data_IF_382163351793
#
_entry.id   IF_382163351793
#
_cell.length_a   1.000
_cell.length_b   1.000
_cell.length_c   1.000
_cell.angle_alpha   90.00
_cell.angle_beta   90.00
_cell.angle_gamma   90.00
#
_symmetry.space_group_name_H-M   'P 1'
#
loop_
_entity.id
_entity.type
_entity.pdbx_description
1 polymer ?
#
# COMPACT_ATOMS: atom_id res chain seq x y z
N UNK A 1 -22.35 -91.62 -42.09
CA UNK A 1 -22.88 -91.22 -40.81
C UNK A 1 -22.36 -89.76 -40.34
N UNK A 2 -22.83 -89.19 -40.13
CA UNK A 2 -21.72 -88.05 -39.60
C UNK A 2 -22.14 -87.37 -38.18
N UNK A 3 -20.53 -87.09 -37.65
CA UNK A 3 -20.50 -86.27 -36.35
C UNK A 3 -20.32 -85.37 -36.26
N UNK A 4 -21.08 -84.51 -35.09
CA UNK A 4 -21.11 -83.28 -35.26
C UNK A 4 -19.90 -82.54 -34.37
N UNK A 5 -20.04 -81.12 -35.05
CA UNK A 5 -19.14 -80.18 -34.42
C UNK A 5 -19.98 -79.52 -33.52
N UNK A 6 -18.93 -79.31 -32.43
CA UNK A 6 -19.03 -78.59 -31.25
C UNK A 6 -19.25 -77.20 -31.07
N UNK A 7 -20.28 -76.48 -30.49
CA UNK A 7 -20.40 -74.90 -30.55
C UNK A 7 -19.34 -73.85 -30.35
N UNK A 8 -19.20 -72.87 -30.76
CA UNK A 8 -18.34 -72.00 -30.71
C UNK A 8 -19.11 -71.15 -29.97
N UNK A 9 -18.39 -70.62 -28.60
CA UNK A 9 -18.43 -69.47 -27.61
C UNK A 9 -18.25 -68.63 -27.75
N UNK A 10 -18.92 -67.17 -27.75
CA UNK A 10 -18.35 -65.63 -28.35
C UNK A 10 -17.68 -65.25 -27.38
N UNK A 11 -16.58 -63.99 -27.60
CA UNK A 11 -15.93 -63.98 -26.47
C UNK A 11 -17.06 -62.66 -26.11
N UNK A 12 -16.55 -62.27 -24.69
CA UNK A 12 -17.50 -61.01 -24.00
C UNK A 12 -16.93 -59.90 -24.88
N UNK A 13 -16.96 -59.05 -24.78
CA UNK A 13 -16.79 -57.46 -25.32
C UNK A 13 -16.18 -56.91 -24.16
N UNK A 14 -15.59 -55.73 -24.14
CA UNK A 14 -14.68 -54.83 -23.10
C UNK A 14 -15.37 -54.02 -22.34
N UNK A 15 -15.82 -54.46 -21.38
CA UNK A 15 -15.99 -53.32 -20.64
C UNK A 15 -15.71 -52.09 -20.02
N UNK A 16 -16.53 -51.33 -20.26
CA UNK A 16 -16.12 -49.82 -20.32
C UNK A 16 -16.11 -49.10 -19.07
N UNK A 17 -15.13 -49.15 -18.39
CA UNK A 17 -14.61 -48.83 -16.64
C UNK A 17 -15.11 -46.96 -17.36
N UNK A 18 -16.24 -46.04 -16.64
CA UNK A 18 -16.20 -44.86 -16.51
C UNK A 18 -15.43 -44.53 -15.32
N UNK A 19 -14.35 -43.75 -15.58
CA UNK A 19 -13.22 -42.74 -14.52
C UNK A 19 -14.22 -41.29 -14.34
N UNK A 20 -14.86 -40.81 -13.11
CA UNK A 20 -15.08 -40.04 -12.62
C UNK A 20 -14.13 -38.98 -12.35
N UNK A 21 -13.55 -38.28 -13.46
CA UNK A 21 -12.76 -37.16 -12.68
C UNK A 21 -12.85 -35.97 -11.87
N UNK A 22 -12.75 -35.65 -10.36
CA UNK A 22 -13.25 -34.47 -10.22
C UNK A 22 -12.34 -33.53 -10.39
N UNK A 23 -12.67 -32.41 -10.74
CA UNK A 23 -12.13 -31.19 -11.43
C UNK A 23 -12.39 -30.36 -9.91
N UNK A 24 -11.33 -30.53 -9.47
CA UNK A 24 -10.67 -29.18 -8.58
C UNK A 24 -10.71 -28.43 -8.86
N UNK A 25 -11.70 -27.46 -8.76
CA UNK A 25 -11.59 -26.05 -9.45
C UNK A 25 -11.35 -25.62 -8.11
N UNK A 26 -9.81 -24.69 -8.58
CA UNK A 26 -8.92 -24.04 -8.22
C UNK A 26 -9.47 -22.40 -7.91
N UNK A 27 -10.26 -21.98 -6.98
CA UNK A 27 -10.59 -21.21 -7.07
C UNK A 27 -10.36 -20.10 -5.90
N UNK A 28 -9.11 -19.00 -6.30
CA UNK A 28 -8.58 -17.58 -5.69
C UNK A 28 -7.40 -16.93 -6.39
N UNK A 29 -8.49 -16.57 -7.84
CA UNK A 29 -7.38 -15.29 -8.41
C UNK A 29 -7.65 -14.21 -7.02
N UNK A 30 -6.94 -14.53 -6.70
CA UNK A 30 -7.09 -13.00 -5.63
C UNK A 30 -6.58 -11.96 -6.32
N UNK A 31 -7.54 -10.97 -7.04
CA UNK A 31 -7.29 -9.69 -7.43
C UNK A 31 -6.22 -8.89 -6.60
N UNK A 32 -5.02 -8.74 -7.19
CA UNK A 32 -3.53 -8.03 -6.56
C UNK A 32 -3.98 -7.09 -5.83
N UNK A 33 -3.17 -6.96 -4.53
CA UNK A 33 -3.14 -5.53 -3.74
C UNK A 33 -2.31 -4.42 -5.30
N UNK A 34 -2.81 -3.50 -4.94
CA UNK A 34 -2.15 -1.86 -5.83
C UNK A 34 -1.34 -1.06 -4.93
N UNK A 35 -0.68 -0.73 -5.21
CA UNK A 35 0.40 0.09 -4.33
C UNK A 35 0.44 1.26 -5.32
N UNK A 36 1.10 2.23 -5.67
CA UNK A 36 1.43 3.24 -6.08
C UNK A 36 2.02 4.45 -5.23
N UNK A 37 3.09 5.23 -5.32
CA UNK A 37 3.78 5.81 -4.67
C UNK A 37 4.96 6.89 -5.01
N UNK A 38 4.78 8.07 -4.79
CA UNK A 38 5.53 9.21 -5.05
C UNK A 38 5.88 9.80 -3.26
N UNK A 39 7.12 10.65 -3.44
CA UNK A 39 7.81 11.61 -2.85
C UNK A 39 8.18 12.77 -3.19
N UNK A 40 8.38 13.95 -2.68
CA UNK A 40 8.71 15.55 -3.35
C UNK A 40 7.93 15.86 -4.02
N UNK A 41 6.40 15.54 -4.03
CA UNK A 41 5.42 16.29 -4.24
C UNK A 41 4.44 17.66 -3.86
N UNK A 42 3.95 18.19 -4.39
CA UNK A 42 3.00 19.24 -4.25
C UNK A 42 3.78 20.72 -3.91
N UNK A 43 4.70 20.65 -5.26
CA UNK A 43 5.21 22.13 -5.53
C UNK A 43 4.39 22.93 -6.26
N UNK A 44 3.98 24.10 -5.68
CA UNK A 44 3.38 25.36 -6.90
C UNK A 44 4.42 26.23 -7.85
N UNK A 45 5.61 25.51 -7.63
CA UNK A 45 6.68 25.76 -8.68
C UNK A 45 6.48 25.94 -10.38
N UNK A 46 5.77 24.96 -10.58
CA UNK A 46 5.47 24.06 -12.11
C UNK A 46 4.15 23.11 -12.26
N UNK A 47 4.20 22.35 -12.70
CA UNK A 47 2.79 21.84 -13.27
C UNK A 47 2.88 20.23 -13.25
N UNK A 48 4.39 19.75 -12.71
CA UNK A 48 4.69 18.46 -12.30
C UNK A 48 3.83 17.71 -11.47
N UNK A 49 3.33 18.31 -10.56
CA UNK A 49 2.30 17.31 -9.85
C UNK A 49 1.03 17.06 -9.67
N UNK A 50 0.91 18.08 -10.59
CA UNK A 50 -0.74 17.99 -11.33
C UNK A 50 -0.64 16.84 -12.47
N UNK A 51 0.40 16.74 -12.92
CA UNK A 51 0.90 15.76 -13.85
C UNK A 51 0.74 14.43 -13.24
N UNK A 52 1.50 14.32 -12.14
CA UNK A 52 1.17 12.91 -11.64
C UNK A 52 0.44 12.81 -10.84
N UNK A 53 -0.12 13.72 -10.54
CA UNK A 53 -1.75 13.13 -9.74
C UNK A 53 -2.58 13.07 -10.91
N UNK A 54 -2.78 13.90 -12.00
CA UNK A 54 -3.74 13.26 -13.06
C UNK A 54 -3.14 11.52 -13.49
N UNK A 55 -1.68 11.14 -13.18
CA UNK A 55 -1.59 9.43 -13.71
C UNK A 55 -2.45 8.98 -12.83
N UNK A 56 -2.73 9.66 -11.21
CA UNK A 56 -3.34 8.49 -10.44
C UNK A 56 -4.46 8.69 -10.91
N UNK A 57 -5.49 9.23 -11.09
CA UNK A 57 -7.01 9.22 -11.60
C UNK A 57 -7.05 7.66 -12.86
N UNK A 58 -6.42 7.23 -13.27
CA UNK A 58 -6.25 5.94 -13.89
C UNK A 58 -5.92 4.82 -13.25
N UNK A 59 -5.20 5.31 -12.56
CA UNK A 59 -4.25 3.96 -11.64
C UNK A 59 -5.51 3.52 -9.85
N UNK A 60 -5.96 2.31 -10.27
CA UNK A 60 -6.57 2.00 -9.09
C UNK A 60 -5.79 1.35 -7.92
N UNK A 61 -6.29 1.43 -6.52
CA UNK A 61 -5.42 0.77 -5.14
C UNK A 61 -5.44 1.98 -4.66
N UNK A 62 -4.42 1.40 -3.44
CA UNK A 62 -3.87 2.28 -2.84
C UNK A 62 -3.05 3.30 -2.76
N UNK A 63 -2.89 4.74 -2.51
CA UNK A 63 -1.58 5.10 -2.59
C UNK A 63 -1.02 5.95 -1.51
N UNK A 64 0.99 5.94 -1.74
CA UNK A 64 1.21 6.28 -0.65
C UNK A 64 2.11 7.86 -1.14
N UNK A 65 2.14 8.97 -0.71
CA UNK A 65 3.26 9.56 -0.12
C UNK A 65 4.63 9.29 0.86
N UNK A 66 5.68 9.25 0.17
CA UNK A 66 7.17 9.27 0.43
C UNK A 66 7.43 9.93 1.32
N UNK A 67 7.01 10.91 1.39
CA UNK A 67 7.20 12.24 2.67
C UNK A 67 7.73 13.75 1.47
N UNK A 68 7.80 15.03 2.16
CA UNK A 68 7.96 15.87 1.45
C UNK A 68 6.34 16.74 0.70
N UNK A 69 5.59 16.40 1.37
CA UNK A 69 4.01 16.63 0.88
C UNK A 69 3.49 18.20 -0.30
N UNK A 70 4.12 18.45 0.85
CA UNK A 70 3.46 20.32 0.20
C UNK A 70 4.84 21.16 0.60
N UNK A 71 5.07 21.37 -0.73
CA UNK A 71 5.97 22.82 -0.55
C UNK A 71 5.38 24.28 -0.55
N UNK A 72 6.60 24.89 -0.42
CA UNK A 72 8.14 25.06 0.06
C UNK A 72 8.09 24.30 1.73
N UNK A 73 7.40 24.74 2.15
CA UNK A 73 7.42 24.25 4.00
C UNK A 73 6.45 23.33 4.30
N UNK A 74 6.11 22.22 4.02
CA UNK A 74 4.94 21.74 4.55
C UNK A 74 3.71 22.53 5.30
N UNK A 75 3.57 23.59 5.33
CA UNK A 75 2.62 24.87 6.10
C UNK A 75 1.06 24.59 4.96
N UNK A 76 0.23 24.70 6.16
CA UNK A 76 -1.16 24.35 5.58
C UNK A 76 -1.71 25.34 4.91
N UNK A 77 -1.18 26.38 4.37
CA UNK A 77 -0.98 27.58 2.71
C UNK A 77 -0.29 26.55 2.00
N UNK A 78 0.38 25.39 1.83
CA UNK A 78 1.31 24.61 0.96
C UNK A 78 -0.02 23.80 0.40
N UNK A 79 -0.35 22.74 1.39
CA UNK A 79 -1.49 22.22 1.30
C UNK A 79 -2.75 22.58 0.94
N UNK A 80 -3.17 23.89 0.97
CA UNK A 80 -3.93 24.35 0.39
C UNK A 80 -3.98 24.99 -1.15
N UNK A 81 -2.76 25.48 -1.66
CA UNK A 81 -2.53 26.18 -2.82
C UNK A 81 -1.76 25.07 -3.31
N UNK A 82 -0.50 24.37 -3.12
CA UNK A 82 -0.22 23.34 -3.93
C UNK A 82 -0.40 21.91 -3.90
N UNK A 83 -0.64 21.19 -2.73
CA UNK A 83 -0.89 19.82 -2.80
C UNK A 83 -2.49 19.16 -2.96
N UNK A 84 -3.31 20.23 -2.80
CA UNK A 84 -5.01 20.24 -2.67
C UNK A 84 -5.06 20.10 -4.21
N UNK A 85 -4.76 20.86 -4.94
CA UNK A 85 -4.94 21.25 -6.51
C UNK A 85 -4.66 19.98 -6.81
N UNK A 86 -2.80 19.84 -6.76
CA UNK A 86 -2.38 18.34 -7.73
C UNK A 86 -2.98 17.16 -7.33
N UNK A 87 -2.79 17.07 -6.10
CA UNK A 87 -3.12 15.61 -5.29
C UNK A 87 -4.07 15.24 -4.58
N UNK A 88 -4.86 16.49 -3.98
CA UNK A 88 -5.75 16.55 -3.00
C UNK A 88 -7.16 15.46 -3.33
N UNK A 89 -7.65 15.36 -4.67
CA UNK A 89 -8.57 14.63 -4.96
C UNK A 89 -8.33 13.02 -4.78
N UNK A 90 -7.11 12.91 -4.36
CA UNK A 90 -6.46 11.06 -4.15
C UNK A 90 -6.51 11.00 -2.51
N UNK A 91 -6.86 12.22 -1.74
CA UNK A 91 -6.26 11.57 -0.55
C UNK A 91 -7.45 10.94 0.68
N UNK A 92 -8.57 10.11 -0.23
CA UNK A 92 -9.10 9.27 0.40
C UNK A 92 -8.23 7.81 0.78
N UNK A 93 -7.81 7.56 -0.27
CA UNK A 93 -7.16 6.48 -0.55
C UNK A 93 -5.63 6.24 -0.81
N UNK A 94 -5.38 7.38 -0.16
CA UNK A 94 -3.92 7.96 0.28
C UNK A 94 -3.20 7.76 1.99
N UNK A 95 -2.03 7.35 2.56
CA UNK A 95 -1.50 7.17 3.19
C UNK A 95 -0.03 7.82 3.33
N UNK A 96 -0.02 9.05 3.72
CA UNK A 96 1.30 9.41 3.99
C UNK A 96 2.00 9.51 5.13
N UNK A 97 3.27 9.17 4.41
CA UNK A 97 4.93 9.75 5.45
C UNK A 97 5.03 11.05 5.50
N UNK A 98 6.16 10.92 6.35
CA UNK A 98 6.52 12.95 6.97
C UNK A 98 7.81 12.93 6.38
N UNK A 99 8.08 13.20 5.69
CA UNK A 99 9.61 13.66 4.82
C UNK A 99 10.15 15.31 6.11
N UNK A 100 11.56 15.69 5.53
CA UNK A 100 11.89 17.02 6.28
C UNK A 100 11.01 18.20 5.87
N UNK A 101 10.71 18.42 4.93
CA UNK A 101 9.92 19.73 4.36
C UNK A 101 8.59 19.87 5.65
N UNK A 102 8.35 18.68 5.83
CA UNK A 102 6.94 18.86 6.22
C UNK A 102 7.08 19.40 7.54
N UNK A 103 8.47 19.33 8.34
CA UNK A 103 8.89 20.01 9.71
C UNK A 103 9.62 21.41 9.38
N UNK A 104 9.66 22.15 8.07
CA UNK A 104 10.50 23.57 8.18
C UNK A 104 9.74 24.33 9.28
N UNK A 105 8.48 24.22 9.54
CA UNK A 105 7.70 25.29 10.19
C UNK A 105 7.73 24.62 11.57
N UNK A 106 8.96 23.93 11.92
CA UNK A 106 9.20 23.37 13.04
C UNK A 106 8.95 22.15 13.86
N UNK A 107 7.46 21.98 13.01
CA UNK A 107 6.36 20.61 13.67
C UNK A 107 5.67 20.27 12.46
N UNK A 108 5.13 19.13 12.28
CA UNK A 108 4.19 18.82 11.54
C UNK A 108 3.15 19.07 11.11
N UNK A 109 2.45 19.96 12.36
CA UNK A 109 1.19 20.03 12.96
C UNK A 109 0.08 20.18 11.29
N UNK A 110 0.54 20.74 10.07
CA UNK A 110 -0.25 20.99 8.59
C UNK A 110 -0.43 19.58 8.41
N UNK A 111 0.64 19.12 8.63
CA UNK A 111 0.04 17.70 7.91
C UNK A 111 -0.49 16.95 8.81
N UNK A 112 -0.70 16.85 10.04
CA UNK A 112 -1.55 15.90 10.64
C UNK A 112 -2.66 16.31 10.43
N UNK A 113 -2.76 18.13 10.18
CA UNK A 113 -4.48 18.19 10.22
C UNK A 113 -4.85 18.21 9.21
N UNK A 114 -3.92 18.06 8.09
CA UNK A 114 -4.60 17.61 6.56
C UNK A 114 -4.97 16.43 6.51
N UNK A 115 -3.50 15.37 7.20
CA UNK A 115 -3.81 14.06 6.75
C UNK A 115 -4.98 13.11 7.63
N UNK A 116 -4.78 13.71 9.06
CA UNK A 116 -5.60 13.06 10.10
C UNK A 116 -4.97 11.54 10.62
N UNK A 117 -5.76 10.40 10.45
CA UNK A 117 -4.96 9.18 10.97
C UNK A 117 -4.61 8.77 9.77
N UNK A 118 -4.64 9.56 8.32
CA UNK A 118 -3.49 8.60 7.68
C UNK A 118 -1.69 9.19 7.42
N UNK A 119 -1.70 9.88 8.51
CA UNK A 119 -0.11 10.29 8.95
C UNK A 119 0.26 9.82 10.53
N UNK A 120 -0.36 8.51 11.02
CA UNK A 120 -0.02 8.61 12.43
C UNK A 120 -1.18 9.39 13.40
N UNK A 121 -1.54 8.37 13.84
CA UNK A 121 -3.18 8.99 14.84
C UNK A 121 -3.01 9.32 16.19
N UNK A 122 -1.58 9.67 16.37
CA UNK A 122 -1.23 9.90 17.76
C UNK A 122 -0.42 11.32 17.41
N UNK A 123 0.13 12.01 16.30
CA UNK A 123 0.82 12.51 15.87
C UNK A 123 2.17 12.61 15.97
N UNK A 124 2.54 11.55 15.73
CA UNK A 124 4.13 10.53 15.96
C UNK A 124 4.63 11.00 14.38
N UNK A 125 3.76 10.41 13.41
CA UNK A 125 4.63 10.46 12.07
C UNK A 125 4.91 8.85 11.56
N UNK A 126 4.80 8.08 12.56
CA UNK A 126 5.05 6.54 12.64
C UNK A 126 3.70 5.82 13.20
N UNK A 127 3.35 4.66 12.36
CA UNK A 127 2.03 4.18 12.49
C UNK A 127 2.31 2.69 11.65
N UNK A 128 1.26 1.59 11.77
CA UNK A 128 1.36 0.64 10.74
C UNK A 128 -0.37 0.74 10.33
N UNK A 129 -0.50 -0.09 9.46
CA UNK A 129 -1.86 -0.13 8.41
C UNK A 129 -1.66 -1.72 8.01
N UNK A 130 -2.89 -1.90 7.68
CA UNK A 130 -3.17 -3.22 7.03
C UNK A 130 -4.11 -3.17 5.99
N UNK A 131 -3.61 -3.46 4.62
CA UNK A 131 -4.18 -2.90 3.35
C UNK A 131 -4.25 -4.67 2.27
N UNK A 132 -5.49 -5.00 2.45
CA UNK A 132 -5.49 -6.64 2.12
C UNK A 132 -4.47 -7.51 2.66
N UNK A 133 -3.53 -8.26 2.40
CA UNK A 133 -2.92 -9.09 3.02
C UNK A 133 -1.31 -8.65 3.44
N UNK A 134 -1.48 -7.43 3.26
CA UNK A 134 0.22 -6.15 3.52
C UNK A 134 -0.39 -6.22 5.12
N UNK A 135 0.35 -5.77 5.79
CA UNK A 135 1.48 -5.27 6.92
C UNK A 135 2.07 -4.42 6.26
N UNK A 136 1.64 -3.01 5.97
CA UNK A 136 2.07 -1.99 5.73
C UNK A 136 2.88 -0.91 7.39
N UNK A 137 4.18 -1.03 7.40
CA UNK A 137 4.70 0.11 8.66
C UNK A 137 5.21 1.56 8.33
N UNK A 138 4.98 2.06 8.18
CA UNK A 138 5.46 3.53 8.30
C UNK A 138 5.81 4.46 9.08
N UNK A 139 7.51 4.13 9.10
CA UNK A 139 8.34 5.10 10.21
C UNK A 139 8.21 6.53 9.44
N UNK A 140 8.69 7.69 10.93
CA UNK A 140 9.22 8.95 10.78
C UNK A 140 10.87 9.18 10.83
N UNK A 141 11.14 9.77 9.85
CA UNK A 141 12.56 9.91 9.95
C UNK A 141 12.95 11.49 9.90
N UNK A 142 12.05 11.82 10.21
CA UNK A 142 12.21 13.36 9.47
C UNK A 142 12.94 14.41 10.79
N UNK A 143 13.12 13.87 12.33
CA UNK A 143 13.71 14.29 13.62
C UNK A 143 15.45 14.70 13.15
N UNK A 144 15.85 14.78 12.40
CA UNK A 144 16.93 15.42 12.06
C UNK A 144 17.33 16.60 11.93
N UNK A 145 16.36 17.61 11.20
CA UNK A 145 16.38 18.32 10.97
C UNK A 145 15.98 19.68 11.43
N UNK A 146 15.70 19.91 12.89
CA UNK A 146 15.44 20.80 13.39
C UNK A 146 16.35 21.04 14.14
N UNK A 147 16.46 22.73 14.38
CA UNK A 147 17.96 23.41 15.29
C UNK A 147 17.91 22.84 17.17
N UNK A 148 16.47 22.48 17.29
CA UNK A 148 15.91 22.09 18.53
C UNK A 148 15.40 20.87 19.07
N UNK A 149 15.79 19.56 18.28
CA UNK A 149 15.27 18.44 18.83
C UNK A 149 16.39 17.49 18.35
N UNK A 150 17.02 16.79 19.85
CA UNK A 150 17.72 16.32 20.28
C UNK A 150 17.45 14.65 20.28
N UNK A 151 16.60 14.53 20.35
CA UNK A 151 16.13 12.96 20.09
C UNK A 151 15.38 12.90 18.53
N UNK A 152 16.59 12.16 17.72
CA UNK A 152 16.34 10.67 16.98
C UNK A 152 15.28 10.22 17.30
N UNK A 153 13.90 10.03 16.36
CA UNK A 153 12.85 9.85 16.94
C UNK A 153 13.12 8.08 16.66
N UNK A 154 13.83 8.11 15.68
CA UNK A 154 14.37 6.25 15.37
C UNK A 154 15.93 5.31 16.28
N UNK A 155 16.66 6.50 17.18
CA UNK A 155 17.54 5.64 17.95
C UNK A 155 16.84 4.33 18.85
N UNK A 156 17.74 3.48 19.00
CA UNK A 156 17.78 2.35 19.70
C UNK A 156 17.07 3.02 20.89
N UNK A 157 15.86 2.42 21.06
CA UNK A 157 15.45 3.01 22.69
C UNK A 157 14.29 3.43 22.29
N UNK A 158 14.46 4.59 21.49
CA UNK A 158 13.15 5.25 21.07
C UNK A 158 11.81 4.76 21.67
N UNK A 159 11.02 5.70 21.84
CA UNK A 159 9.56 5.44 21.39
C UNK A 159 9.15 4.82 19.97
N UNK A 160 9.63 4.90 18.63
CA UNK A 160 9.39 4.77 17.63
C UNK A 160 10.37 3.12 17.31
N UNK A 161 11.23 3.33 18.07
CA UNK A 161 11.92 1.64 17.90
C UNK A 161 11.43 0.80 18.85
N UNK A 162 10.63 0.98 20.13
CA UNK A 162 10.18 -0.22 21.13
C UNK A 162 8.49 -0.45 20.54
N UNK A 163 7.80 0.60 19.88
CA UNK A 163 7.38 0.47 19.16
C UNK A 163 7.05 -0.38 17.96
N UNK A 164 7.99 -0.21 16.96
CA UNK A 164 8.29 -0.96 15.98
C UNK A 164 8.95 -2.05 16.38
N UNK A 165 9.51 -2.97 17.04
CA UNK A 165 8.98 -4.20 17.72
C UNK A 165 8.61 -4.76 18.52
N UNK A 166 7.50 -4.02 18.55
CA UNK A 166 6.17 -4.39 19.02
C UNK A 166 5.42 -4.47 18.03
N UNK A 167 5.39 -4.21 17.13
CA UNK A 167 4.52 -4.50 16.10
C UNK A 167 4.73 -5.59 15.14
N UNK A 168 6.16 -5.68 15.27
CA UNK A 168 6.90 -6.49 14.69
C UNK A 168 6.86 -8.11 14.71
N UNK A 169 6.41 -7.97 16.05
CA UNK A 169 6.32 -9.29 16.93
C UNK A 169 5.09 -10.47 16.84
#
# INVERSE_FOLDING_TARGET
>A
MLGACHGAESPAGPGTESFAVTATTLSSVTTPEIFTGAGNIGDCGGNYDEQTGQLLDSLPGTVFTLGDNAFPHGAAADYTNCFGPAWGRHKARTWATLGNHDYDSGNANAAFSYWGSRVGPNGTGYYSVNIGSWHVIVLNDAGKYTATNVYSPWASGSPQEQWLRADLA
#
